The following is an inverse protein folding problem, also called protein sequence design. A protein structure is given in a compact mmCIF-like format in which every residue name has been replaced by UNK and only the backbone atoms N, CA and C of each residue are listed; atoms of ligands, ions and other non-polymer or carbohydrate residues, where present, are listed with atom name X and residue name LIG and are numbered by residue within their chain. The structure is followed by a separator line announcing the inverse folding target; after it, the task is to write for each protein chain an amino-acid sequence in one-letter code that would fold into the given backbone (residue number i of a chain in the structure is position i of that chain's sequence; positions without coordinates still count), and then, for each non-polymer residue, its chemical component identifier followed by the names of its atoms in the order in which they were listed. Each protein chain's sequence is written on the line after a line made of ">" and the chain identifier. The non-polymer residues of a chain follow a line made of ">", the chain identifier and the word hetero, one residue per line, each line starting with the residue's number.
data_IF_670903688154
#
_entry.id   IF_670903688154
#
_cell.length_a   1.000
_cell.length_b   1.000
_cell.length_c   1.000
_cell.angle_alpha   90.00
_cell.angle_beta   90.00
_cell.angle_gamma   90.00
#
_symmetry.space_group_name_H-M   'P 1'
#
loop_
_entity.id
_entity.type
_entity.pdbx_description
1 polymer ?
#
# COMPACT_ATOMS: atom_id res chain seq x y z
N UNK A 1 6.34 -8.25 23.34
CA UNK A 1 5.72 -6.65 22.18
C UNK A 1 6.28 -6.77 20.93
N UNK A 2 6.25 -6.88 19.69
CA UNK A 2 6.35 -7.01 18.85
C UNK A 2 6.39 -5.74 18.01
N UNK A 3 7.73 -5.30 17.05
CA UNK A 3 7.65 -3.61 16.76
C UNK A 3 7.77 -4.21 15.34
N UNK A 4 6.98 -3.66 14.09
CA UNK A 4 6.79 -3.71 12.51
C UNK A 4 8.09 -2.73 12.72
N UNK A 5 8.99 -3.05 11.36
CA UNK A 5 9.57 -1.70 10.61
C UNK A 5 9.86 -2.10 9.06
N UNK A 6 9.70 -0.57 8.78
CA UNK A 6 9.69 -0.77 7.31
C UNK A 6 10.94 0.06 6.90
N UNK A 7 12.30 0.21 5.76
CA UNK A 7 12.94 0.22 4.85
C UNK A 7 12.56 1.15 3.75
N UNK A 8 13.57 1.59 3.49
CA UNK A 8 13.07 3.04 2.22
C UNK A 8 12.86 2.08 1.05
N UNK A 9 13.17 0.98 0.50
CA UNK A 9 13.02 0.16 -0.33
C UNK A 9 11.67 -1.27 -0.15
N UNK A 10 10.97 -0.79 0.79
CA UNK A 10 9.23 -1.27 1.26
C UNK A 10 9.73 -3.11 2.12
N UNK A 11 11.22 -3.08 2.27
CA UNK A 11 11.36 -4.39 3.11
C UNK A 11 11.02 -4.02 4.36
N UNK A 12 9.75 -4.81 4.58
CA UNK A 12 9.22 -4.59 5.74
C UNK A 12 9.49 -6.09 7.11
N UNK A 13 9.93 -6.01 8.55
CA UNK A 13 10.03 -6.95 9.43
C UNK A 13 9.51 -6.75 10.61
N UNK A 14 9.03 -7.89 10.99
CA UNK A 14 8.69 -7.48 12.53
C UNK A 14 9.66 -8.20 13.70
N UNK A 15 9.95 -7.22 14.68
CA UNK A 15 11.01 -7.95 15.44
C UNK A 15 10.15 -8.10 16.91
N UNK A 16 10.94 -9.35 17.32
CA UNK A 16 10.32 -9.75 18.92
C UNK A 16 11.09 -8.89 19.83
N UNK A 17 10.42 -7.85 20.54
CA UNK A 17 11.30 -7.29 21.33
C UNK A 17 12.07 -7.75 22.29
N UNK A 18 11.21 -8.71 23.14
CA UNK A 18 11.25 -9.61 24.33
C UNK A 18 12.77 -10.50 23.68
N UNK A 19 12.51 -11.03 22.88
CA UNK A 19 13.53 -11.93 22.35
C UNK A 19 14.72 -11.57 21.61
N UNK A 20 14.89 -9.78 21.41
CA UNK A 20 16.17 -9.24 20.70
C UNK A 20 15.79 -10.04 19.69
N UNK A 21 15.11 -10.48 18.68
CA UNK A 21 15.49 -10.73 17.32
C UNK A 21 14.39 -10.52 16.40
N UNK A 22 14.52 -11.51 14.92
CA UNK A 22 13.34 -11.25 14.05
C UNK A 22 12.66 -12.44 14.62
N UNK A 23 11.12 -11.99 14.26
CA UNK A 23 9.92 -12.71 14.40
C UNK A 23 10.21 -14.13 13.99
N UNK A 24 9.89 -14.62 14.12
CA UNK A 24 9.53 -16.24 13.07
C UNK A 24 8.97 -16.15 11.56
N UNK A 25 8.13 -14.99 11.48
CA UNK A 25 7.17 -14.55 10.34
C UNK A 25 8.13 -13.93 9.47
N UNK A 26 9.24 -13.06 10.11
CA UNK A 26 10.15 -12.32 9.14
C UNK A 26 11.41 -13.33 8.63
N UNK A 27 11.63 -14.05 10.16
CA UNK A 27 12.84 -15.22 9.07
C UNK A 27 12.45 -16.44 7.78
N UNK A 28 11.03 -16.56 8.75
CA UNK A 28 10.61 -17.02 7.65
C UNK A 28 10.20 -17.15 6.15
N UNK A 29 10.41 -15.36 5.96
CA UNK A 29 10.36 -15.15 4.63
C UNK A 29 11.51 -14.49 4.28
N UNK A 30 12.30 -14.78 4.58
CA UNK A 30 13.80 -14.90 4.46
C UNK A 30 14.12 -13.36 5.20
N UNK A 31 16.00 -13.43 4.59
CA UNK A 31 16.96 -12.34 4.79
C UNK A 31 17.80 -12.25 3.62
N UNK A 32 17.89 -10.87 3.21
CA UNK A 32 16.91 -10.15 3.17
C UNK A 32 15.67 -10.31 2.84
N UNK A 33 14.46 -9.92 2.80
CA UNK A 33 13.45 -9.98 2.76
C UNK A 33 12.78 -9.21 1.19
N UNK A 34 13.82 -8.73 0.90
CA UNK A 34 13.71 -7.72 -0.91
C UNK A 34 13.46 -8.68 -1.92
N UNK A 35 14.19 -9.86 -2.00
CA UNK A 35 13.57 -10.69 -3.09
C UNK A 35 12.61 -11.80 -3.10
N UNK A 36 11.98 -12.10 -1.83
CA UNK A 36 11.21 -12.46 -1.60
C UNK A 36 9.54 -11.60 -1.59
N UNK A 37 10.20 -10.05 -1.58
CA UNK A 37 9.25 -9.07 -1.35
C UNK A 37 8.29 -9.82 -2.77
N UNK A 38 6.67 -9.23 -2.74
CA UNK A 38 5.75 -9.76 -3.80
C UNK A 38 5.83 -8.61 -4.73
N UNK A 39 6.09 -9.13 -6.05
CA UNK A 39 6.54 -8.48 -7.36
C UNK A 39 5.95 -6.69 -7.68
N UNK A 40 4.21 -7.19 -7.38
CA UNK A 40 3.60 -5.47 -7.31
C UNK A 40 3.90 -4.49 -5.94
N UNK A 41 5.01 -4.73 -5.04
CA UNK A 41 5.45 -3.69 -4.06
C UNK A 41 7.11 -3.40 -4.69
N UNK A 42 7.21 -4.33 -4.87
CA UNK A 42 9.42 -4.24 -5.98
C UNK A 42 9.42 -3.07 -6.69
N UNK A 43 7.93 -2.51 -7.80
CA UNK A 43 8.59 -1.54 -8.71
C UNK A 43 7.42 -0.43 -8.12
N UNK A 44 6.97 -0.75 -7.27
CA UNK A 44 6.73 0.81 -6.52
C UNK A 44 7.92 1.68 -6.74
N UNK A 45 7.47 2.85 -7.29
CA UNK A 45 8.67 4.50 -7.37
C UNK A 45 8.25 5.15 -6.39
N UNK A 46 7.70 4.49 -5.36
CA UNK A 46 7.51 5.69 -3.79
C UNK A 46 7.97 4.49 -3.17
N UNK A 47 7.93 4.94 -1.46
CA UNK A 47 8.66 4.54 -0.09
C UNK A 47 7.58 4.38 0.93
N UNK A 48 8.24 3.28 1.84
CA UNK A 48 7.45 3.48 3.19
C UNK A 48 7.46 4.83 3.97
N UNK A 49 6.07 5.29 4.34
CA UNK A 49 6.46 6.82 5.32
C UNK A 49 5.65 6.14 6.47
N UNK A 50 4.53 5.47 6.14
CA UNK A 50 3.61 4.91 7.78
C UNK A 50 3.86 3.87 7.87
N UNK A 51 3.39 2.95 9.34
CA UNK A 51 2.93 1.71 9.53
C UNK A 51 2.51 2.12 10.52
N UNK A 52 0.79 1.08 10.45
CA UNK A 52 -0.11 1.12 11.57
C UNK A 52 -0.86 -0.26 11.90
N UNK A 53 -0.67 -0.58 13.45
CA UNK A 53 -0.92 -1.77 13.69
C UNK A 53 -2.54 -1.88 14.11
N UNK A 54 -3.03 -2.98 13.36
CA UNK A 54 -4.51 -3.32 13.83
C UNK A 54 -5.24 -3.61 15.20
N UNK A 55 -6.24 -2.50 16.09
CA UNK A 55 -6.31 -3.01 17.20
C UNK A 55 -7.08 -4.25 17.87
N UNK A 56 -7.82 -4.56 16.61
CA UNK A 56 -8.86 -5.59 16.42
C UNK A 56 -8.06 -6.97 15.98
N UNK A 57 -6.77 -6.77 15.37
CA UNK A 57 -6.13 -8.04 14.55
C UNK A 57 -4.36 -7.81 14.95
N UNK A 58 -4.33 -8.88 15.83
CA UNK A 58 -2.17 -8.09 15.89
C UNK A 58 -1.75 -8.75 14.76
N UNK A 59 -2.06 -9.53 14.43
CA UNK A 59 -1.27 -9.97 12.92
C UNK A 59 -1.45 -9.28 11.92
N UNK A 60 -2.38 -8.50 12.25
CA UNK A 60 -2.65 -7.27 10.76
C UNK A 60 -1.81 -5.75 11.21
N UNK A 61 -0.78 -5.08 10.65
CA UNK A 61 -0.73 -4.14 9.95
C UNK A 61 -0.63 -3.59 8.79
N UNK A 62 -0.68 -2.23 8.30
CA UNK A 62 -0.51 -1.57 7.20
C UNK A 62 1.11 -0.77 6.90
N UNK A 63 1.30 -0.75 6.06
CA UNK A 63 2.83 0.09 5.74
C UNK A 63 2.21 0.50 4.35
N UNK A 64 1.75 2.13 4.56
CA UNK A 64 1.82 3.51 4.03
C UNK A 64 2.85 3.51 3.05
N UNK A 65 2.42 4.27 2.03
CA UNK A 65 3.19 5.23 1.03
C UNK A 65 2.10 6.68 0.71
N UNK A 66 2.88 7.68 0.02
CA UNK A 66 1.89 8.87 -0.48
C UNK A 66 0.74 8.08 -1.58
N UNK A 67 1.22 7.51 -2.09
CA UNK A 67 -0.02 6.64 -3.31
C UNK A 67 -0.30 5.46 -3.40
N UNK A 68 0.13 4.85 -1.72
CA UNK A 68 -0.71 3.52 -1.83
C UNK A 68 -0.44 2.98 -0.29
N UNK A 69 -1.40 2.08 -0.02
CA UNK A 69 -1.17 1.31 1.14
C UNK A 69 -0.88 -0.55 1.15
N UNK A 70 -0.05 -0.82 1.65
CA UNK A 70 -0.10 -2.42 1.91
C UNK A 70 -1.38 -3.08 3.48
N UNK A 71 -1.78 -4.08 3.31
CA UNK A 71 -2.21 -4.75 4.16
C UNK A 71 -1.76 -5.77 4.58
N UNK A 72 -1.49 -5.98 5.90
CA UNK A 72 0.10 -7.67 5.49
C UNK A 72 -0.83 -8.05 7.27
N UNK A 73 -1.19 -9.80 6.57
CA UNK A 73 -1.65 -10.10 7.49
C UNK A 73 -0.65 -11.20 8.06
N UNK A 74 0.20 -11.08 9.03
CA UNK A 74 1.38 -12.58 9.44
C UNK A 74 0.54 -13.35 9.69
N UNK A 75 -0.58 -13.82 10.47
CA UNK A 75 -1.12 -15.00 10.77
C UNK A 75 -1.61 -15.70 9.40
N UNK A 76 -1.48 -15.89 8.12
CA UNK A 76 -1.70 -15.89 7.04
C UNK A 76 -0.27 -16.88 6.36
N UNK A 77 1.16 -16.86 7.14
CA UNK A 77 1.78 -17.54 7.13
C UNK A 77 2.70 -16.17 5.77
N UNK A 78 3.73 -17.27 4.88
CA UNK A 78 4.43 -16.50 4.45
C UNK A 78 3.95 -15.25 3.29
N UNK A 79 5.03 -13.77 3.01
CA UNK A 79 4.42 -13.40 1.74
C UNK A 79 4.01 -14.30 0.47
N UNK A 80 2.91 -13.90 -0.48
CA UNK A 80 2.34 -14.10 -1.33
C UNK A 80 3.85 -13.37 -2.58
N UNK A 81 3.80 -14.15 -3.66
CA UNK A 81 4.55 -13.80 -4.78
C UNK A 81 4.36 -12.81 -5.62
N UNK A 82 2.47 -12.08 -5.41
CA UNK A 82 1.75 -11.26 -5.87
C UNK A 82 0.87 -11.39 -4.42
N UNK A 83 0.27 -9.99 -4.33
CA UNK A 83 -0.31 -9.69 -3.39
C UNK A 83 -2.02 -9.09 -4.20
N UNK A 84 -2.63 -9.49 -3.63
CA UNK A 84 -4.37 -8.81 -3.84
C UNK A 84 -4.55 -7.35 -4.23
N UNK A 85 -4.75 -7.09 -5.62
CA UNK A 85 -4.78 -5.19 -5.87
C UNK A 85 -5.99 -4.68 -5.15
N UNK A 86 -6.56 -3.92 -4.82
CA UNK A 86 -7.92 -3.42 -4.30
C UNK A 86 -7.79 -1.75 -4.45
N UNK A 87 -8.67 -1.00 -5.55
CA UNK A 87 -9.53 -2.13 -6.14
C UNK A 87 -9.28 -2.85 -7.23
N UNK A 88 -9.53 -4.01 -7.60
CA UNK A 88 -9.46 -5.00 -8.45
C UNK A 88 -9.16 -4.17 -9.91
N UNK A 89 -9.75 -3.09 -10.20
CA UNK A 89 -9.71 -2.72 -11.86
C UNK A 89 -8.55 -1.19 -11.72
N UNK A 90 -7.78 -0.64 -10.66
CA UNK A 90 -7.39 0.04 -10.92
C UNK A 90 -6.20 -0.21 -11.60
N UNK A 91 -5.30 -1.06 -11.64
CA UNK A 91 -4.06 -1.84 -12.86
C UNK A 91 -4.48 -1.59 -14.51
N UNK A 92 -5.52 -1.31 -14.56
CA UNK A 92 -5.86 -0.95 -15.85
C UNK A 92 -5.84 0.57 -16.57
N UNK A 93 -6.19 1.38 -15.38
CA UNK A 93 -6.33 3.05 -15.75
C UNK A 93 -5.52 3.78 -15.73
N UNK A 94 -4.15 3.67 -15.62
CA UNK A 94 -3.40 4.56 -15.69
C UNK A 94 -2.72 4.70 -17.34
N UNK A 95 -3.71 5.10 -18.23
CA UNK A 95 -3.51 5.37 -19.45
C UNK A 95 -4.83 6.46 -19.82
N UNK A 96 -4.40 7.66 -19.99
CA UNK A 96 -5.43 8.70 -20.53
C UNK A 96 -7.32 7.78 -21.24
N UNK A 97 -8.00 8.10 -20.45
CA UNK A 97 -9.39 8.61 -20.95
C UNK A 97 -10.20 7.88 -20.62
N UNK A 98 -11.44 9.12 -19.89
CA UNK A 98 -12.22 8.49 -19.37
C UNK A 98 -13.34 7.87 -20.53
N UNK A 99 -13.38 6.75 -20.52
CA UNK A 99 -14.64 6.32 -21.25
C UNK A 99 -15.40 5.19 -20.50
N UNK A 100 -16.54 4.84 -20.18
CA UNK A 100 -16.91 3.43 -19.20
C UNK A 100 -16.90 2.49 -20.54
N UNK A 101 -16.80 1.22 -19.53
CA UNK A 101 -17.48 -0.14 -20.35
C UNK A 101 -16.91 -0.78 -19.25
N UNK A 102 -18.18 -1.52 -18.59
CA UNK A 102 -17.63 -2.27 -17.79
C UNK A 102 -17.99 -3.96 -18.48
N UNK A 103 -16.74 -4.51 -18.39
CA UNK A 103 -16.90 -6.05 -18.68
C UNK A 103 -16.23 -6.91 -17.71
N UNK A 104 -17.24 -7.73 -17.13
CA UNK A 104 -16.70 -8.74 -16.08
C UNK A 104 -16.66 -10.17 -16.79
N UNK A 105 -15.36 -10.50 -16.94
CA UNK A 105 -15.05 -11.68 -16.96
C UNK A 105 -14.30 -12.60 -15.74
N UNK A 106 -14.51 -13.82 -15.13
CA UNK A 106 -14.47 -14.36 -14.39
C UNK A 106 -13.21 -14.72 -13.74
N UNK A 107 -12.61 -15.02 -12.60
CA UNK A 107 -12.12 -15.80 -11.54
C UNK A 107 -10.72 -16.87 -12.08
N UNK A 108 -9.36 -16.18 -12.02
CA UNK A 108 -8.14 -16.89 -11.61
C UNK A 108 -8.32 -17.72 -10.30
N UNK A 109 -7.96 -18.97 -9.93
CA UNK A 109 -7.80 -20.18 -9.43
C UNK A 109 -7.18 -19.03 -7.93
N UNK A 110 -7.75 -19.18 -7.11
CA UNK A 110 -7.54 -18.62 -5.94
C UNK A 110 -6.00 -19.26 -5.02
N UNK A 111 -4.89 -18.74 -5.30
CA UNK A 111 -3.92 -19.04 -4.18
C UNK A 111 -4.17 -19.21 -2.60
N UNK A 112 -3.70 -20.40 -1.76
CA UNK A 112 -4.28 -20.17 -0.56
C UNK A 112 -3.91 -18.98 0.50
N UNK A 113 -2.56 -18.64 -0.52
CA UNK A 113 -1.98 -17.32 0.81
C UNK A 113 -2.52 -15.66 -0.34
N UNK A 114 -3.45 -16.13 -1.10
CA UNK A 114 -3.99 -14.62 -1.63
C UNK A 114 -4.95 -13.64 -0.52
N UNK A 115 -4.43 -14.00 0.60
CA UNK A 115 -5.37 -12.98 1.52
C UNK A 115 -4.25 -12.50 2.63
N UNK A 116 -2.64 -13.26 2.57
CA UNK A 116 -1.55 -12.71 3.37
C UNK A 116 -1.37 -10.96 3.51
N UNK A 117 -1.71 -10.46 1.85
CA UNK A 117 -1.00 -9.42 1.10
C UNK A 117 -2.00 -8.53 -0.01
N UNK A 118 -2.74 -7.60 0.70
CA UNK A 118 -3.41 -6.74 -0.33
C UNK A 118 -2.61 -5.44 -0.48
N UNK A 119 -2.42 -4.77 -1.67
CA UNK A 119 -2.10 -3.38 -1.88
C UNK A 119 -3.68 -3.01 -2.44
N UNK A 120 -3.95 -1.79 -1.65
CA UNK A 120 -4.67 -0.76 -1.72
C UNK A 120 -4.62 0.56 -2.67
N UNK A 121 -4.81 0.94 -3.92
CA UNK A 121 -4.42 1.66 -4.70
C UNK A 121 -5.52 2.93 -4.77
N UNK A 122 -6.84 2.87 -3.90
CA UNK A 122 -7.53 3.57 -4.06
C UNK A 122 -7.65 4.78 -3.64
N UNK A 123 -6.95 5.52 -2.86
CA UNK A 123 -6.09 6.94 -2.19
C UNK A 123 -4.83 7.35 -3.16
N UNK A 124 -4.99 8.51 -3.23
CA UNK A 124 -3.53 9.44 -4.17
C UNK A 124 -3.18 10.22 -2.93
N UNK A 125 -2.30 10.71 -2.85
CA UNK A 125 -1.78 11.90 -1.25
C UNK A 125 -2.04 11.63 -0.77
N UNK A 126 -2.22 10.37 0.15
CA UNK A 126 -2.06 10.43 1.75
C UNK A 126 -1.03 10.96 2.47
N UNK A 127 -2.21 12.20 3.56
CA UNK A 127 -1.13 12.60 4.28
C UNK A 127 -1.43 12.26 5.81
N UNK A 128 -2.39 11.28 6.10
CA UNK A 128 -2.29 9.95 6.85
C UNK A 128 -3.29 8.70 6.84
N UNK A 129 -2.83 7.79 7.64
CA UNK A 129 -3.19 6.59 7.69
C UNK A 129 -3.35 5.98 8.90
N UNK A 130 -4.16 5.43 9.36
CA UNK A 130 -4.35 4.96 10.96
C UNK A 130 -5.91 3.98 11.05
N UNK A 131 -5.73 3.05 12.34
CA UNK A 131 -7.20 2.57 12.84
C UNK A 131 -7.43 3.35 13.90
N UNK A 132 -8.96 3.97 13.40
CA UNK A 132 -9.93 4.21 14.91
C UNK A 132 -10.30 3.67 15.98
N UNK A 133 -10.58 2.40 15.21
CA UNK A 133 -10.90 1.14 16.00
C UNK A 133 -10.68 -0.38 15.55
N UNK A 134 -11.19 -1.41 16.02
CA UNK A 134 -10.83 -2.60 15.57
C UNK A 134 -11.69 -2.71 14.02
N UNK A 135 -12.22 -2.47 13.38
CA UNK A 135 -13.14 -2.78 12.09
C UNK A 135 -13.14 -1.30 11.45
N UNK A 136 -12.51 0.11 11.86
CA UNK A 136 -12.48 1.37 11.26
C UNK A 136 -11.25 2.03 11.24
N UNK A 137 -11.20 2.08 10.02
CA UNK A 137 -9.78 3.38 9.42
C UNK A 137 -9.89 4.41 9.41
N UNK A 138 -9.31 5.60 9.35
CA UNK A 138 -8.77 7.18 9.10
C UNK A 138 -8.01 7.13 7.66
N UNK A 139 -8.06 7.60 6.76
CA UNK A 139 -7.56 7.97 5.46
C UNK A 139 -7.62 9.35 5.53
N UNK A 140 -6.54 10.08 5.45
CA UNK A 140 -6.47 11.88 5.11
C UNK A 140 -6.00 11.93 4.10
N UNK A 141 -6.43 12.10 2.82
CA UNK A 141 -5.87 12.46 1.72
C UNK A 141 -5.87 14.22 1.52
N UNK A 142 -4.92 14.76 0.70
CA UNK A 142 -4.16 15.58 0.00
C UNK A 142 -5.23 16.39 -0.95
N UNK A 143 -6.04 16.74 -1.30
CA UNK A 143 -7.49 17.33 -2.18
C UNK A 143 -6.34 18.34 -3.36
N UNK A 144 -5.61 18.60 -3.13
CA UNK A 144 -4.91 19.90 -4.09
C UNK A 144 -5.05 19.74 -5.23
N UNK A 145 -4.71 18.55 -5.92
CA UNK A 145 -4.85 18.10 -7.42
C UNK A 145 -6.05 18.88 -8.17
N UNK A 146 -7.34 18.33 -7.44
CA UNK A 146 -8.72 18.59 -7.58
C UNK A 146 -9.41 19.87 -7.39
N UNK A 147 -8.44 20.64 -6.14
CA UNK A 147 -8.80 21.72 -6.26
C UNK A 147 -7.92 23.13 -7.46
N UNK A 148 -6.75 22.30 -7.19
CA UNK A 148 -5.89 23.01 -8.54
C UNK A 148 -6.88 23.15 -10.31
N UNK A 149 -7.25 21.96 -10.45
CA UNK A 149 -7.83 22.17 -11.56
C UNK A 149 -8.94 23.06 -11.43
N UNK A 150 -9.64 23.26 -10.55
CA UNK A 150 -10.89 23.99 -10.41
C UNK A 150 -10.46 25.56 -10.40
N UNK A 151 -9.55 25.44 -10.02
CA UNK A 151 -8.44 27.27 -10.08
C UNK A 151 -8.66 27.85 -11.70
N UNK A 152 -9.33 29.12 -12.07
CA UNK A 152 -9.32 29.79 -13.10
C UNK A 152 -7.75 29.27 -13.59
N UNK A 153 -7.31 28.70 -14.92
CA UNK A 153 -6.05 28.77 -15.28
C UNK A 153 -5.45 30.07 -15.07
N UNK A 154 -3.71 29.26 -14.48
CA UNK A 154 -2.72 30.03 -13.96
C UNK A 154 -2.71 31.68 -15.00
N UNK A 155 -3.00 32.16 -14.08
CA UNK A 155 -2.55 33.74 -14.37
C UNK A 155 -1.54 33.51 -15.65
N UNK A 156 -1.99 34.14 -16.83
CA UNK A 156 -1.67 34.11 -18.33
C UNK A 156 -0.06 34.76 -18.09
N UNK A 157 1.23 33.60 -18.32
CA UNK A 157 2.80 33.66 -17.93
C UNK A 157 2.42 34.60 -19.31
N UNK A 158 2.82 36.06 -19.25
CA UNK A 158 3.40 37.31 -20.17
C UNK A 158 4.70 37.15 -19.95
N UNK A 159 5.12 36.00 -20.66
CA UNK A 159 6.59 36.61 -21.14
C UNK A 159 6.98 37.85 -22.02
N UNK A 160 7.46 38.59 -21.11
CA UNK A 160 7.67 39.93 -22.16
C UNK A 160 9.30 39.99 -22.17
N UNK A 161 9.66 39.88 -23.89
CA UNK A 161 10.86 40.02 -24.14
C UNK A 161 11.02 38.54 -25.43
N UNK A 162 11.36 38.97 -26.46
CA UNK A 162 12.01 38.47 -27.67
C UNK A 162 13.41 38.20 -27.65
#
# INVERSE_FOLDING_TARGET
>A
VQLAVACSNFAFYVFDVAERRLSKWSEGNGFPISPSLPHDVKHQGDFPVRIAGNPGDKDMFLVGSFGCFLAVNMGRGKLPTSCRIYPEKHVRGRKRRFSASSSSSPSKTEDPNNGSCTICLRYNSMLYLDFLSKTEMLVVEQPWLNVAANFPGALERRVYGH
#
